data_IF_216769647746
#
_entry.id   IF_216769647746
#
_cell.length_a   1.000
_cell.length_b   1.000
_cell.length_c   1.000
_cell.angle_alpha   90.00
_cell.angle_beta   90.00
_cell.angle_gamma   90.00
#
_symmetry.space_group_name_H-M   'P 1'
#
loop_
_entity.id
_entity.type
_entity.pdbx_description
1 polymer ?
#
# COMPACT_ATOMS: atom_id res chain seq x y z
N UNK A 1 2.79 48.72 -24.21
CA UNK A 1 1.79 47.81 -25.20
C UNK A 1 2.40 46.83 -25.96
N UNK A 2 3.33 46.07 -25.42
CA UNK A 2 3.73 44.53 -25.47
C UNK A 2 3.55 43.71 -24.39
N UNK A 3 2.77 44.33 -23.11
CA UNK A 3 2.86 42.92 -22.40
C UNK A 3 1.37 43.06 -22.11
N UNK A 4 0.46 43.14 -22.78
CA UNK A 4 -0.97 42.66 -23.13
C UNK A 4 -1.28 41.57 -24.00
N UNK A 5 -0.04 41.19 -24.83
CA UNK A 5 -0.36 40.45 -26.02
C UNK A 5 0.02 38.62 -25.32
N UNK A 6 0.61 38.81 -24.24
CA UNK A 6 1.32 37.51 -23.57
C UNK A 6 -0.20 36.45 -22.51
N UNK A 7 -1.31 37.42 -22.66
CA UNK A 7 -2.65 36.64 -22.19
C UNK A 7 -3.25 35.98 -23.59
N UNK A 8 -2.95 34.95 -23.74
CA UNK A 8 -3.33 33.73 -24.91
C UNK A 8 -4.77 33.28 -24.16
N UNK A 9 -5.76 33.76 -25.07
CA UNK A 9 -7.12 33.35 -24.80
C UNK A 9 -6.66 31.90 -24.42
N UNK A 10 -6.75 31.46 -23.50
CA UNK A 10 -7.21 29.86 -23.42
C UNK A 10 -8.50 29.56 -24.02
N UNK A 11 -8.60 29.43 -25.34
CA UNK A 11 -9.82 28.29 -25.57
C UNK A 11 -10.46 27.42 -24.95
N UNK A 12 -11.91 27.79 -24.36
CA UNK A 12 -12.71 27.02 -23.44
C UNK A 12 -12.62 25.53 -23.45
N UNK A 13 -11.45 25.30 -24.87
CA UNK A 13 -11.99 23.72 -25.05
C UNK A 13 -10.51 23.02 -24.80
N UNK A 14 -9.00 23.99 -24.33
CA UNK A 14 -7.84 23.53 -23.96
C UNK A 14 -8.05 22.43 -22.71
N UNK A 15 -7.31 21.67 -22.83
CA UNK A 15 -6.67 20.83 -21.46
C UNK A 15 -5.24 21.00 -21.48
N UNK A 16 -5.19 20.84 -19.84
CA UNK A 16 -3.95 20.85 -19.29
C UNK A 16 -3.22 20.06 -18.94
N UNK A 17 -3.98 18.42 -18.91
CA UNK A 17 -3.51 17.20 -18.76
C UNK A 17 -4.27 16.75 -19.19
N UNK A 18 -3.47 15.66 -20.45
CA UNK A 18 -4.14 14.89 -20.99
C UNK A 18 -3.69 13.19 -20.75
N UNK A 19 -4.15 12.28 -19.85
CA UNK A 19 -3.51 11.00 -18.85
C UNK A 19 -4.09 9.77 -20.67
N UNK A 20 -3.47 9.53 -20.49
CA UNK A 20 -3.07 8.17 -21.58
C UNK A 20 -3.22 6.85 -20.65
N UNK A 21 -4.40 5.66 -20.48
CA UNK A 21 -4.88 4.69 -19.93
C UNK A 21 -5.17 5.11 -18.51
N UNK A 22 -6.05 4.05 -17.88
CA UNK A 22 -6.64 4.25 -16.44
C UNK A 22 -6.54 3.20 -15.89
N UNK A 23 -4.97 3.00 -15.56
CA UNK A 23 -4.77 1.61 -14.30
C UNK A 23 -4.44 2.67 -12.85
N UNK A 24 -4.06 2.26 -12.02
CA UNK A 24 -3.81 2.95 -11.16
C UNK A 24 -3.05 4.25 -10.87
N UNK A 25 -1.93 4.50 -11.79
CA UNK A 25 -1.11 5.59 -11.94
C UNK A 25 -1.81 6.40 -12.78
N UNK A 26 -2.79 6.14 -13.94
CA UNK A 26 -3.45 7.27 -14.15
C UNK A 26 -4.37 7.36 -14.05
N UNK A 27 -5.46 6.75 -13.27
CA UNK A 27 -6.35 7.52 -12.19
C UNK A 27 -5.70 7.91 -11.02
N UNK A 28 -4.83 7.87 -10.70
CA UNK A 28 -4.80 8.51 -9.52
C UNK A 28 -3.84 10.40 -10.17
N UNK A 29 -3.29 9.96 -11.00
CA UNK A 29 -2.73 11.52 -11.56
C UNK A 29 -3.59 12.26 -11.90
N UNK A 30 -4.91 11.68 -13.04
CA UNK A 30 -5.93 12.46 -13.29
C UNK A 30 -6.75 12.96 -11.94
N UNK A 31 -6.78 12.08 -11.17
CA UNK A 31 -7.42 12.46 -9.96
C UNK A 31 -6.81 13.79 -9.28
N UNK A 32 -5.41 13.11 -9.06
CA UNK A 32 -4.35 15.14 -8.46
C UNK A 32 -4.55 16.08 -9.27
N UNK A 33 -4.34 15.84 -10.60
CA UNK A 33 -4.63 17.12 -12.05
C UNK A 33 -6.19 17.68 -11.47
N UNK A 34 -7.20 17.20 -11.04
CA UNK A 34 -8.34 17.77 -11.11
C UNK A 34 -8.55 17.99 -9.85
N UNK A 35 -8.28 17.61 -8.69
CA UNK A 35 -8.01 18.30 -7.89
C UNK A 35 -7.34 19.42 -7.34
N UNK A 36 -6.41 19.60 -8.23
CA UNK A 36 -5.34 21.24 -8.40
C UNK A 36 -6.25 22.16 -9.45
N UNK A 37 -7.95 21.30 -10.04
CA UNK A 37 -8.06 22.47 -10.78
C UNK A 37 -7.63 22.35 -12.12
N UNK A 38 -6.86 21.80 -12.57
CA UNK A 38 -6.40 21.52 -14.28
C UNK A 38 -7.32 20.51 -14.88
N UNK A 39 -7.54 21.59 -15.96
CA UNK A 39 -8.67 21.59 -17.37
C UNK A 39 -7.92 19.24 -17.38
N UNK A 40 -8.58 18.13 -17.61
CA UNK A 40 -8.00 16.96 -17.57
C UNK A 40 -8.95 16.14 -18.28
N UNK A 41 -8.39 15.33 -19.34
CA UNK A 41 -8.73 14.49 -19.51
C UNK A 41 -8.10 12.72 -19.27
N UNK A 42 -8.98 11.83 -19.20
CA UNK A 42 -8.30 10.39 -19.30
C UNK A 42 -8.67 10.20 -20.52
N UNK A 43 -8.01 9.18 -21.17
CA UNK A 43 -8.33 7.87 -21.93
C UNK A 43 -7.97 6.90 -21.83
N UNK A 44 -8.83 5.84 -21.97
CA UNK A 44 -8.46 4.21 -21.67
C UNK A 44 -8.69 3.37 -23.13
N UNK A 45 -8.26 2.68 -23.52
CA UNK A 45 -8.33 1.65 -24.94
C UNK A 45 -9.01 0.37 -24.46
N UNK A 46 -9.36 0.17 -23.23
CA UNK A 46 -10.34 -0.92 -23.01
C UNK A 46 -11.59 -0.99 -21.89
N UNK A 47 -10.80 -0.76 -20.84
CA UNK A 47 -11.61 -0.64 -19.09
C UNK A 47 -10.69 -0.09 -18.38
N UNK A 48 -10.99 0.21 -17.05
CA UNK A 48 -10.27 0.93 -15.77
C UNK A 48 -9.40 -0.25 -15.29
N UNK A 49 -8.12 -0.04 -14.79
CA UNK A 49 -7.75 -0.89 -14.17
C UNK A 49 -7.60 -2.41 -15.25
N UNK A 50 -8.32 -2.48 -16.37
CA UNK A 50 -7.93 -3.83 -17.31
C UNK A 50 -6.72 -4.67 -17.66
N UNK A 51 -5.16 -4.01 -17.30
CA UNK A 51 -4.32 -4.60 -17.18
C UNK A 51 -3.58 -4.84 -15.92
N UNK A 52 -2.37 -4.67 -15.39
CA UNK A 52 -1.82 -4.90 -14.35
C UNK A 52 -2.57 -4.49 -13.13
N UNK A 53 -3.16 -3.69 -13.12
CA UNK A 53 -4.24 -2.82 -11.98
C UNK A 53 -4.83 -3.44 -11.03
N UNK A 54 -5.44 -4.87 -12.20
CA UNK A 54 -6.38 -5.61 -11.83
C UNK A 54 -5.74 -7.49 -11.37
N UNK A 55 -4.74 -7.20 -11.66
CA UNK A 55 -4.18 -8.44 -11.66
C UNK A 55 -2.61 -8.32 -10.57
N UNK A 56 -2.74 -7.50 -9.47
CA UNK A 56 -1.81 -7.39 -8.69
C UNK A 56 -2.21 -8.21 -7.74
N UNK A 57 -0.87 -8.51 -6.85
CA UNK A 57 -1.60 -9.43 -4.92
C UNK A 57 -2.36 -8.84 -4.30
N UNK A 58 -2.98 -7.56 -4.66
CA UNK A 58 -4.53 -7.10 -4.20
C UNK A 58 -4.02 -6.31 -2.75
N UNK A 59 -2.63 -6.19 -2.79
CA UNK A 59 -1.91 -5.85 -1.17
C UNK A 59 -1.23 -4.78 -1.19
N UNK A 60 -1.87 -3.91 -0.35
CA UNK A 60 -1.15 -2.45 0.57
C UNK A 60 -0.25 -2.38 1.66
N UNK A 61 0.95 -2.73 1.27
CA UNK A 61 2.19 -3.42 2.14
C UNK A 61 2.76 -2.47 2.12
N UNK A 62 3.45 -2.23 3.61
CA UNK A 62 4.26 -1.20 4.05
C UNK A 62 5.94 -1.72 3.38
N UNK A 63 6.10 -3.08 3.18
CA UNK A 63 7.44 -3.43 2.38
C UNK A 63 7.81 -4.01 3.58
N UNK A 64 7.68 -4.19 4.15
CA UNK A 64 8.74 -5.08 4.92
C UNK A 64 10.15 -5.72 4.77
N UNK A 65 10.05 -6.37 3.54
CA UNK A 65 11.01 -6.69 3.09
C UNK A 65 12.36 -5.41 2.29
N UNK A 66 11.53 -4.27 2.74
CA UNK A 66 13.28 -3.25 2.06
C UNK A 66 13.65 -2.63 3.64
N UNK A 67 12.94 -2.96 4.68
CA UNK A 67 13.68 -3.27 6.45
C UNK A 67 15.22 -4.22 6.31
N UNK A 68 14.94 -5.36 5.34
CA UNK A 68 16.34 -5.96 5.23
C UNK A 68 17.59 -4.72 4.45
N UNK A 69 16.97 -4.22 3.71
CA UNK A 69 17.50 -3.60 2.54
C UNK A 69 18.54 -2.17 3.32
N UNK A 70 17.67 -1.47 4.23
CA UNK A 70 17.92 -0.58 5.18
C UNK A 70 17.04 0.63 4.10
N UNK A 71 16.18 0.14 3.69
CA UNK A 71 15.31 1.61 3.12
C UNK A 71 14.80 2.11 3.72
N UNK A 72 14.87 2.64 4.91
CA UNK A 72 13.76 3.23 6.06
C UNK A 72 12.75 4.15 5.03
N UNK A 73 13.70 5.21 4.33
CA UNK A 73 12.83 6.38 3.78
C UNK A 73 11.32 5.83 3.12
N UNK A 74 11.69 4.71 1.86
CA UNK A 74 10.74 3.98 1.09
C UNK A 74 9.51 3.06 2.17
N UNK A 75 9.96 2.48 2.56
CA UNK A 75 9.33 1.49 4.13
C UNK A 75 8.54 2.65 5.13
N UNK A 76 8.54 3.67 5.51
CA UNK A 76 8.13 4.92 5.86
C UNK A 76 7.25 5.41 4.63
N UNK A 77 6.94 5.93 3.85
CA UNK A 77 6.13 6.46 2.81
C UNK A 77 5.35 5.43 2.59
N UNK A 78 5.49 3.85 2.18
CA UNK A 78 4.79 3.20 2.14
C UNK A 78 3.59 2.68 3.15
N UNK A 79 4.47 2.85 4.03
CA UNK A 79 2.98 2.67 6.15
C UNK A 79 2.72 3.70 5.85
N UNK A 80 3.21 5.34 5.51
CA UNK A 80 2.09 6.41 5.53
C UNK A 80 0.89 6.36 4.51
N UNK A 81 0.94 5.98 3.28
CA UNK A 81 0.30 5.79 2.24
C UNK A 81 -0.83 4.60 2.53
N UNK A 82 -0.48 3.46 3.09
CA UNK A 82 -1.05 2.54 3.94
C UNK A 82 -2.60 2.88 4.72
N UNK A 83 -1.56 3.45 5.72
CA UNK A 83 -2.52 4.23 6.50
C UNK A 83 -3.09 4.85 6.01
N UNK A 84 -3.20 6.08 5.28
CA UNK A 84 -4.11 6.94 4.69
C UNK A 84 -5.25 6.12 3.66
N UNK A 85 -4.90 5.07 3.29
CA UNK A 85 -5.73 4.46 2.65
C UNK A 85 -6.95 4.11 3.67
N UNK A 86 -6.31 3.34 4.37
CA UNK A 86 -7.06 2.65 5.61
C UNK A 86 -8.01 3.36 6.43
N UNK A 87 -7.38 4.64 6.37
CA UNK A 87 -8.72 5.20 7.41
C UNK A 87 -8.92 6.64 6.67
N UNK A 88 -8.62 6.92 5.75
CA UNK A 88 -8.85 8.42 5.40
C UNK A 88 -9.87 8.05 3.90
N UNK A 89 -8.75 7.47 2.95
CA UNK A 89 -9.18 7.53 1.32
C UNK A 89 -10.30 6.69 1.24
N UNK A 90 -9.98 5.09 1.63
CA UNK A 90 -10.58 4.16 0.78
C UNK A 90 -10.93 3.00 1.77
N UNK A 91 -11.32 4.02 3.47
CA UNK A 91 -11.69 2.64 4.23
C UNK A 91 -12.55 1.46 4.48
N UNK A 92 -13.67 1.75 2.91
CA UNK A 92 -14.52 0.85 2.58
C UNK A 92 -14.32 -0.18 1.72
N UNK A 93 -12.88 -0.47 1.18
CA UNK A 93 -12.60 -0.35 0.34
C UNK A 93 -10.96 -1.28 0.90
N UNK A 94 -10.58 -0.70 1.59
CA UNK A 94 -9.38 -1.52 2.33
C UNK A 94 -9.09 -1.65 3.39
N UNK A 95 -8.99 -2.93 3.89
CA UNK A 95 -9.01 -3.85 5.07
C UNK A 95 -7.66 -4.62 5.59
N UNK A 96 -7.20 -4.56 7.03
CA UNK A 96 -6.24 -4.99 7.75
C UNK A 96 -6.17 -6.73 7.45
N UNK A 97 -5.20 -6.70 6.79
CA UNK A 97 -5.19 -8.67 6.89
C UNK A 97 -3.97 -9.09 7.41
N UNK A 98 -4.43 -10.36 8.23
CA UNK A 98 -2.88 -10.99 8.56
C UNK A 98 -2.39 -11.73 8.12
N UNK A 99 -0.98 -11.44 8.32
CA UNK A 99 0.41 -12.60 7.72
C UNK A 99 0.55 -13.11 9.07
N UNK A 100 1.17 -14.39 8.33
CA UNK A 100 2.26 -15.32 9.57
C UNK A 100 3.44 -16.06 9.31
N UNK A 101 4.24 -15.01 9.96
CA UNK A 101 5.40 -15.36 9.61
C UNK A 101 6.27 -16.75 10.39
N UNK A 102 6.28 -17.79 10.06
CA UNK A 102 6.68 -19.18 10.26
C UNK A 102 7.95 -19.13 10.83
N UNK A 103 8.48 -19.47 11.83
CA UNK A 103 9.98 -19.82 12.61
C UNK A 103 9.74 -20.80 12.33
N UNK A 104 11.89 -21.45 11.53
CA UNK A 104 12.10 -22.77 11.84
C UNK A 104 13.22 -22.71 12.40
N UNK A 105 13.70 -21.44 13.16
CA UNK A 105 15.07 -21.42 13.96
C UNK A 105 14.58 -21.12 15.28
N UNK A 106 15.59 -21.83 16.30
CA UNK A 106 15.67 -22.06 17.69
C UNK A 106 15.57 -20.62 18.13
N UNK A 107 16.82 -20.46 17.83
CA UNK A 107 17.50 -19.25 19.04
C UNK A 107 17.61 -17.69 18.35
N UNK A 108 17.85 -17.68 17.31
CA UNK A 108 17.92 -16.04 16.42
C UNK A 108 16.97 -15.90 15.77
N UNK A 109 16.50 -16.72 15.02
CA UNK A 109 15.33 -15.97 14.31
C UNK A 109 14.25 -15.52 14.75
N UNK A 110 13.42 -15.56 16.12
CA UNK A 110 12.64 -15.09 16.62
C UNK A 110 13.11 -13.56 17.30
N UNK A 111 14.26 -13.48 17.61
CA UNK A 111 14.42 -12.04 18.32
C UNK A 111 14.73 -11.30 16.81
N UNK A 112 15.27 -11.56 15.39
CA UNK A 112 15.84 -11.09 14.59
C UNK A 112 14.74 -9.95 13.87
N UNK A 113 13.57 -11.54 13.39
CA UNK A 113 12.53 -10.96 12.74
C UNK A 113 11.38 -10.30 13.94
N UNK A 114 11.18 -10.23 15.32
CA UNK A 114 10.73 -9.62 16.40
C UNK A 114 11.08 -8.45 15.86
N UNK A 115 12.82 -8.07 16.33
CA UNK A 115 12.76 -6.50 16.20
C UNK A 115 12.70 -6.10 15.19
N UNK A 116 12.80 -6.42 13.78
CA UNK A 116 12.46 -5.90 12.59
C UNK A 116 10.95 -5.22 12.28
N UNK A 117 9.99 -6.35 13.11
CA UNK A 117 8.20 -6.03 13.26
C UNK A 117 8.20 -4.91 13.99
N UNK A 118 8.64 -5.21 15.08
CA UNK A 118 8.63 -3.89 15.95
C UNK A 118 9.25 -2.44 15.80
N UNK A 119 10.23 -1.99 14.95
CA UNK A 119 10.46 -1.56 14.22
C UNK A 119 9.14 -0.96 13.11
N UNK A 120 9.38 -2.02 12.41
CA UNK A 120 8.36 -1.72 11.00
C UNK A 120 7.11 -1.22 11.86
N UNK A 121 6.17 -2.17 12.96
CA UNK A 121 5.15 -1.08 13.70
C UNK A 121 5.53 0.50 14.28
N UNK A 122 6.84 0.57 14.69
CA UNK A 122 7.30 1.63 15.68
C UNK A 122 7.09 3.28 14.38
N UNK A 123 7.50 2.48 12.60
CA UNK A 123 7.40 3.09 11.99
C UNK A 123 6.28 4.06 11.48
N UNK A 124 4.97 2.86 11.74
CA UNK A 124 4.14 3.24 11.14
C UNK A 124 2.92 3.83 12.18
N UNK A 125 3.47 3.55 13.31
CA UNK A 125 2.96 4.77 14.68
C UNK A 125 3.19 6.04 14.75
N UNK A 126 4.52 6.36 14.28
CA UNK A 126 5.15 8.19 14.46
C UNK A 126 4.64 8.49 12.91
N UNK A 127 3.90 7.74 11.93
CA UNK A 127 3.95 8.33 10.66
C UNK A 127 2.47 9.01 10.92
N UNK A 128 2.63 9.95 9.98
CA UNK A 128 1.10 11.04 9.69
C UNK A 128 -0.04 10.43 9.91
N UNK A 129 -0.30 9.25 9.83
CA UNK A 129 -1.76 8.86 9.83
C UNK A 129 -1.33 7.56 10.60
N UNK A 130 -2.83 7.46 11.26
CA UNK A 130 -2.50 6.15 12.05
C UNK A 130 -2.63 4.83 11.47
N UNK A 131 -2.00 4.14 11.90
CA UNK A 131 -1.63 2.45 11.57
C UNK A 131 -2.28 1.97 10.96
N UNK A 132 -3.78 2.11 11.40
CA UNK A 132 -5.12 1.34 10.53
C UNK A 132 -5.16 -0.11 11.05
N UNK A 133 -4.07 -0.95 11.15
CA UNK A 133 -3.70 -2.17 11.50
C UNK A 133 -3.05 -2.74 13.00
N UNK A 134 -3.81 -3.82 13.35
CA UNK A 134 -2.91 -4.14 14.80
C UNK A 134 -1.10 -4.67 14.87
N UNK A 135 -0.89 -4.10 15.99
CA UNK A 135 0.37 -4.64 16.10
C UNK A 135 0.70 -6.22 16.21
N UNK A 136 1.92 -6.50 15.65
CA UNK A 136 2.51 -7.77 15.69
C UNK A 136 2.22 -8.78 16.75
N UNK A 137 2.09 -10.02 16.67
CA UNK A 137 1.92 -10.61 17.78
C UNK A 137 3.30 -12.09 17.86
N UNK A 138 3.69 -12.48 18.26
CA UNK A 138 4.58 -13.79 18.79
C UNK A 138 3.46 -14.51 19.37
N UNK A 139 3.60 -16.08 18.14
CA UNK A 139 3.04 -16.94 18.62
C UNK A 139 3.64 -18.29 19.28
N UNK A 140 3.43 -19.01 19.81
CA UNK A 140 3.49 -20.30 20.16
C UNK A 140 3.38 -21.44 18.80
N UNK A 141 4.23 -22.31 18.52
CA UNK A 141 3.87 -23.47 17.72
C UNK A 141 2.66 -23.75 17.76
N UNK A 142 1.74 -24.27 19.17
CA UNK A 142 0.10 -24.89 19.18
C UNK A 142 -0.31 -23.56 18.72
N UNK A 143 0.04 -22.29 18.94
CA UNK A 143 -0.80 -20.66 18.36
C UNK A 143 -0.87 -20.70 17.03
N UNK A 144 0.37 -20.83 16.41
CA UNK A 144 0.38 -20.87 14.66
C UNK A 144 -0.14 -22.01 13.94
N UNK A 145 0.13 -23.27 14.53
CA UNK A 145 -0.85 -24.53 14.37
C UNK A 145 -2.60 -24.31 13.97
N UNK A 146 -3.02 -23.42 15.03
CA UNK A 146 -4.36 -23.51 15.63
C UNK A 146 -5.05 -22.09 13.81
N UNK A 147 -4.04 -21.06 13.13
CA UNK A 147 -4.19 -20.27 12.72
C UNK A 147 -3.89 -21.04 11.14
N UNK A 148 -2.65 -22.06 11.05
CA UNK A 148 -2.55 -22.26 9.96
C UNK A 148 -2.39 -24.19 10.16
N UNK A 149 -3.00 -24.53 10.32
CA UNK A 149 -3.26 -25.94 10.45
C UNK A 149 -1.96 -26.84 9.36
N UNK A 150 -1.75 -26.15 8.10
CA UNK A 150 -1.14 -27.01 7.17
C UNK A 150 0.20 -26.99 6.64
N UNK A 151 0.49 -25.95 7.90
CA UNK A 151 2.13 -25.53 8.31
C UNK A 151 2.65 -27.24 9.09
N UNK A 152 3.99 -27.60 8.24
CA UNK A 152 5.00 -28.54 8.86
C UNK A 152 5.23 -28.51 10.37
N UNK A 153 5.14 -29.38 10.92
CA UNK A 153 4.47 -28.94 12.30
C UNK A 153 6.11 -29.29 13.09
N UNK A 154 6.48 -30.43 12.52
CA UNK A 154 8.42 -30.82 12.51
C UNK A 154 9.09 -29.71 12.38
N UNK A 155 8.74 -29.01 11.34
CA UNK A 155 10.08 -27.68 11.26
C UNK A 155 9.64 -26.74 12.03
N UNK A 156 8.13 -26.61 12.56
CA UNK A 156 7.80 -25.20 13.08
C UNK A 156 8.20 -24.84 14.94
N UNK A 157 9.15 -24.25 14.92
CA UNK A 157 9.35 -22.95 16.22
C UNK A 157 8.33 -22.36 16.95
N UNK A 158 7.58 -21.63 16.26
CA UNK A 158 6.82 -20.68 16.45
C UNK A 158 6.14 -19.76 15.43
N UNK A 159 5.47 -18.98 15.41
CA UNK A 159 5.49 -17.66 14.11
C UNK A 159 5.15 -16.66 15.09
N UNK A 160 5.21 -15.69 14.42
CA UNK A 160 5.03 -14.21 14.32
C UNK A 160 3.71 -13.66 13.35
N UNK A 161 2.96 -12.94 13.96
CA UNK A 161 1.52 -12.67 13.41
C UNK A 161 1.79 -11.36 13.29
N UNK A 162 1.80 -10.70 11.72
CA UNK A 162 1.94 -8.90 11.44
C UNK A 162 0.69 -8.69 10.80
N UNK A 163 0.18 -7.59 10.34
CA UNK A 163 -0.75 -7.46 9.54
C UNK A 163 -0.11 -6.20 8.57
N UNK A 164 -0.88 -5.46 7.27
CA UNK A 164 -0.61 -5.61 6.05
C UNK A 164 -2.13 -5.34 5.66
N UNK A 165 -2.42 -4.37 4.98
CA UNK A 165 -3.51 -4.26 4.14
C UNK A 165 -3.98 -5.19 2.69
N UNK A 166 -5.00 -5.33 2.65
CA UNK A 166 -5.76 -6.06 1.44
C UNK A 166 -6.45 -5.02 0.71
N UNK A 167 -6.88 -4.91 -0.65
CA UNK A 167 -7.78 -4.06 -1.21
C UNK A 167 -8.13 -5.00 -2.50
N UNK A 168 -9.40 -4.38 -2.96
CA UNK A 168 -10.04 -5.15 -4.29
C UNK A 168 -9.59 -3.52 -5.05
N UNK A 169 -8.67 -4.13 -5.96
CA UNK A 169 -7.26 -3.38 -6.62
C UNK A 169 -8.49 -2.64 -7.99
N UNK A 170 -9.30 -3.40 -8.57
CA UNK A 170 -9.78 -2.93 -9.52
C UNK A 170 -10.80 -1.94 -9.04
N UNK A 171 -11.76 -2.07 -7.78
CA UNK A 171 -12.87 -1.23 -7.36
C UNK A 171 -12.14 0.17 -6.75
N UNK A 172 -10.58 0.01 -6.32
CA UNK A 172 -9.78 0.98 -5.96
C UNK A 172 -9.73 2.43 -7.33
N UNK A 173 -9.46 1.59 -8.75
CA UNK A 173 -9.04 2.27 -9.61
C UNK A 173 -10.49 3.28 -10.35
N UNK A 174 -11.54 2.83 -10.05
CA UNK A 174 -12.72 3.02 -10.44
C UNK A 174 -13.39 3.92 -9.55
#
# INVERSE_FOLDING_TARGET
LDEMEAAGSRSGDDLDVLVVGAGVVGAGTALDAVSRGLSTALVEQRDFASGTSSRSSKLVHGGLRYLEMFDFALVKEALEERGLLLTRIAPHLVRPVPFLYPLTHHAWERPYVGAGLALYDAMAMVGKYDMGVPRHRHLTRRGALRLAPDLRPDALTGAIRYYDAQVDDARLVT
#
